data_IF_720021121387
#
_entry.id   IF_720021121387
#
_cell.length_a   1.000
_cell.length_b   1.000
_cell.length_c   1.000
_cell.angle_alpha   90.00
_cell.angle_beta   90.00
_cell.angle_gamma   90.00
#
_symmetry.space_group_name_H-M   'P 1'
#
loop_
_entity.id
_entity.type
_entity.pdbx_description
1 polymer ?
#
# COMPACT_ATOMS: atom_id res chain seq x y z
N UNK A 1 1.98 -40.39 -17.22
CA UNK A 1 3.09 -40.22 -16.55
C UNK A 1 3.57 -39.29 -15.76
N UNK A 2 3.41 -39.19 -14.73
CA UNK A 2 3.29 -38.16 -13.69
C UNK A 2 4.44 -37.07 -13.97
N UNK A 3 4.78 -36.00 -14.02
CA UNK A 3 5.55 -35.05 -14.32
C UNK A 3 5.59 -34.49 -13.21
N UNK A 4 6.92 -34.73 -12.28
CA UNK A 4 6.96 -34.90 -10.87
C UNK A 4 7.08 -33.00 -10.66
N UNK A 5 6.83 -32.59 -9.73
CA UNK A 5 6.75 -31.40 -8.88
C UNK A 5 8.32 -30.69 -8.69
N UNK A 6 8.74 -30.10 -9.78
CA UNK A 6 10.35 -29.36 -8.95
C UNK A 6 10.37 -29.15 -8.15
N UNK A 7 11.08 -28.94 -6.83
CA UNK A 7 10.95 -28.42 -5.63
C UNK A 7 12.10 -27.33 -6.10
N UNK A 8 11.51 -26.20 -6.39
CA UNK A 8 12.08 -24.78 -7.29
C UNK A 8 13.04 -24.54 -5.67
N UNK A 9 14.06 -24.62 -6.19
CA UNK A 9 15.49 -24.58 -4.53
C UNK A 9 15.38 -22.94 -5.08
N UNK A 10 15.00 -22.07 -3.60
CA UNK A 10 15.22 -20.68 -3.57
C UNK A 10 16.47 -20.02 -4.41
N UNK A 11 16.52 -18.74 -5.09
CA UNK A 11 18.03 -18.53 -5.40
C UNK A 11 18.62 -17.42 -4.46
N UNK A 12 20.17 -17.90 -4.61
CA UNK A 12 21.09 -17.74 -3.83
C UNK A 12 20.93 -16.26 -3.69
N UNK A 13 20.88 -15.01 -2.32
CA UNK A 13 20.95 -13.70 -3.05
C UNK A 13 22.48 -13.15 -2.54
N UNK A 14 22.97 -12.33 -2.73
CA UNK A 14 24.04 -11.32 -2.20
C UNK A 14 23.77 -10.25 -2.09
N UNK A 15 23.11 -9.53 -1.00
CA UNK A 15 22.88 -8.26 -1.29
C UNK A 15 23.99 -6.88 -0.82
N UNK A 16 23.71 -5.98 -2.13
CA UNK A 16 24.73 -4.94 -1.67
C UNK A 16 24.14 -4.30 -1.56
N UNK A 17 24.84 -2.74 -0.56
CA UNK A 17 24.03 -1.47 -0.63
C UNK A 17 25.17 -0.42 -0.13
N UNK A 18 24.43 0.98 -0.31
CA UNK A 18 25.60 2.03 -0.11
C UNK A 18 25.30 2.48 1.55
N UNK A 19 25.88 3.17 2.01
CA UNK A 19 25.30 3.83 3.02
C UNK A 19 25.70 5.25 3.00
N UNK A 20 24.39 6.29 3.01
CA UNK A 20 24.76 7.51 2.53
C UNK A 20 25.44 8.63 3.61
N UNK A 21 26.18 9.59 2.72
CA UNK A 21 26.81 9.96 3.53
C UNK A 21 26.02 11.05 3.75
N UNK A 22 24.97 11.56 3.52
CA UNK A 22 23.90 12.37 3.81
C UNK A 22 23.56 12.58 5.46
N UNK A 23 23.96 11.38 6.39
CA UNK A 23 23.02 11.63 7.62
C UNK A 23 24.20 12.31 8.50
N UNK A 24 25.83 12.30 7.90
CA UNK A 24 26.51 13.37 8.66
C UNK A 24 26.47 14.80 8.44
N UNK A 25 25.83 15.29 7.55
CA UNK A 25 25.96 16.77 7.39
C UNK A 25 24.77 17.87 8.28
N UNK A 26 23.68 16.93 8.63
CA UNK A 26 22.76 17.87 9.02
C UNK A 26 23.15 18.54 10.85
N UNK A 27 24.67 18.61 11.61
CA UNK A 27 24.72 19.24 12.57
C UNK A 27 25.93 19.49 12.55
N UNK A 28 26.34 20.72 11.61
CA UNK A 28 26.77 21.84 12.30
C UNK A 28 26.28 23.36 11.81
N UNK A 29 25.74 24.13 12.74
CA UNK A 29 25.32 25.52 13.09
C UNK A 29 24.55 25.49 13.79
N UNK A 30 24.51 25.15 15.26
CA UNK A 30 24.49 26.37 16.23
C UNK A 30 24.75 26.30 18.12
N UNK A 31 25.60 27.52 17.90
CA UNK A 31 26.39 27.36 19.72
C UNK A 31 27.38 26.65 20.41
N UNK A 32 28.67 27.37 20.67
CA UNK A 32 29.42 27.62 21.42
C UNK A 32 29.32 27.30 22.64
N UNK A 33 30.20 26.86 23.71
CA UNK A 33 30.54 26.82 24.69
C UNK A 33 30.03 25.27 25.90
N UNK A 34 31.36 24.58 26.37
CA UNK A 34 31.68 24.42 27.61
C UNK A 34 31.10 23.04 27.85
N UNK A 35 31.22 21.91 28.33
CA UNK A 35 31.30 21.00 29.58
C UNK A 35 31.09 19.31 29.01
N UNK A 36 32.09 18.18 29.21
CA UNK A 36 31.64 17.15 29.25
C UNK A 36 30.89 16.64 29.80
N UNK A 37 30.27 15.62 29.08
CA UNK A 37 30.25 13.85 29.46
C UNK A 37 29.40 13.28 28.32
N UNK A 38 30.02 11.83 27.58
CA UNK A 38 29.40 10.95 26.80
C UNK A 38 27.79 10.79 26.81
N UNK A 39 27.72 9.84 25.54
CA UNK A 39 26.71 9.90 25.51
C UNK A 39 26.47 9.87 23.74
N UNK A 40 25.80 9.61 22.79
CA UNK A 40 26.02 7.56 22.41
C UNK A 40 25.95 7.16 21.06
N UNK A 41 26.54 6.28 20.96
CA UNK A 41 26.94 5.55 19.72
C UNK A 41 25.65 4.95 18.62
N UNK A 42 24.14 5.09 19.48
CA UNK A 42 23.07 3.76 19.28
C UNK A 42 22.08 4.43 18.58
N UNK A 43 22.14 5.39 18.09
CA UNK A 43 20.97 6.29 17.08
C UNK A 43 21.52 6.01 15.88
N UNK A 44 23.03 6.07 15.41
CA UNK A 44 23.53 5.62 13.81
C UNK A 44 23.65 4.62 13.73
N UNK A 45 23.37 3.14 14.54
CA UNK A 45 23.12 2.08 14.18
C UNK A 45 22.40 1.46 14.06
N UNK A 46 21.10 2.17 14.53
CA UNK A 46 20.17 1.53 13.87
C UNK A 46 19.38 1.71 12.87
N UNK A 47 19.63 3.20 12.44
CA UNK A 47 19.38 3.64 11.14
C UNK A 47 20.07 2.85 10.09
N UNK A 48 21.22 2.24 10.00
CA UNK A 48 22.36 1.46 9.66
C UNK A 48 21.92 0.16 9.32
N UNK A 49 21.32 -0.57 10.87
CA UNK A 49 20.35 -1.73 10.19
C UNK A 49 19.14 -1.88 9.76
N UNK A 50 18.01 -1.33 9.65
CA UNK A 50 16.96 -1.21 9.05
C UNK A 50 16.60 -0.75 7.36
N UNK A 51 17.99 -0.19 6.72
CA UNK A 51 17.27 -0.13 5.36
C UNK A 51 18.02 -1.17 4.94
N UNK A 52 18.83 -2.07 5.74
CA UNK A 52 19.75 -3.57 5.01
C UNK A 52 18.23 -4.34 5.32
N UNK A 53 17.96 -4.07 6.52
CA UNK A 53 16.78 -5.08 6.91
C UNK A 53 15.63 -5.08 5.80
N UNK A 54 15.24 -4.05 5.05
CA UNK A 54 14.13 -3.47 4.19
C UNK A 54 14.41 -4.57 2.77
N UNK A 55 15.48 -4.24 2.44
CA UNK A 55 16.10 -4.76 0.84
C UNK A 55 16.58 -6.61 1.15
N UNK A 56 16.39 -6.88 2.48
CA UNK A 56 16.19 -8.25 2.82
C UNK A 56 15.15 -8.87 3.21
N UNK A 57 13.92 -8.08 3.12
CA UNK A 57 12.28 -8.38 3.31
C UNK A 57 12.26 -8.54 1.98
N UNK A 58 12.65 -7.73 0.77
CA UNK A 58 12.14 -7.41 -0.42
C UNK A 58 12.82 -9.15 -0.99
N UNK A 59 13.89 -9.09 -0.81
CA UNK A 59 14.62 -10.65 -1.36
C UNK A 59 14.25 -11.79 -0.87
N UNK A 60 13.69 -11.96 0.01
CA UNK A 60 13.07 -12.76 0.90
C UNK A 60 11.38 -13.17 0.35
N UNK A 61 11.03 -12.24 0.16
CA UNK A 61 9.15 -11.60 -0.45
C UNK A 61 9.36 -12.45 -2.21
N UNK A 62 10.47 -12.22 -2.58
CA UNK A 62 10.90 -12.47 -4.19
C UNK A 62 10.51 -14.06 -3.77
N UNK A 63 11.25 -14.70 -2.87
CA UNK A 63 11.40 -16.13 -2.69
C UNK A 63 12.82 -16.83 -2.99
N UNK A 64 13.53 -15.45 -2.66
CA UNK A 64 15.21 -15.97 -2.61
C UNK A 64 15.28 -15.64 -1.33
N UNK A 65 16.91 -16.25 -0.92
CA UNK A 65 17.37 -16.34 0.04
C UNK A 65 18.42 -15.30 0.08
N UNK A 66 18.66 -14.78 1.37
CA UNK A 66 20.29 -13.64 1.18
C UNK A 66 20.79 -14.47 2.10
N UNK A 67 22.12 -14.85 1.15
CA UNK A 67 23.19 -15.79 1.58
C UNK A 67 24.04 -14.85 2.25
N UNK A 68 24.73 -13.56 1.77
CA UNK A 68 25.43 -12.56 2.34
C UNK A 68 24.74 -11.07 2.35
N UNK A 69 25.18 -10.22 2.83
CA UNK A 69 25.40 -8.56 2.60
C UNK A 69 26.58 -7.78 2.93
N UNK A 70 26.86 -7.28 1.53
CA UNK A 70 27.94 -6.48 1.34
C UNK A 70 27.66 -4.67 1.76
N UNK A 71 28.36 -4.01 2.24
CA UNK A 71 27.81 -2.53 2.69
C UNK A 71 29.68 -1.94 2.05
N UNK A 72 29.41 -0.70 1.51
CA UNK A 72 30.20 0.41 1.36
C UNK A 72 29.68 1.72 1.60
N UNK A 73 30.24 2.56 2.59
CA UNK A 73 29.88 3.77 2.92
C UNK A 73 31.43 4.82 2.12
N UNK A 74 30.25 5.91 1.51
CA UNK A 74 30.77 7.12 0.45
C UNK A 74 29.98 7.05 -0.38
N UNK A 75 30.97 8.18 -1.28
CA UNK A 75 29.73 8.94 -2.79
C UNK A 75 29.60 7.03 -3.95
N UNK A 76 29.07 7.37 -4.61
CA UNK A 76 28.57 6.21 -5.73
C UNK A 76 29.66 6.62 -6.51
N UNK A 77 30.02 5.38 -7.10
CA UNK A 77 30.98 5.56 -8.05
C UNK A 77 30.21 5.33 -9.37
N UNK A 78 30.25 6.52 -10.54
CA UNK A 78 29.23 7.11 -11.33
C UNK A 78 29.06 5.51 -12.85
N UNK A 79 30.18 4.91 -12.30
CA UNK A 79 30.66 3.59 -13.22
C UNK A 79 29.86 2.33 -12.86
N UNK A 80 30.58 1.71 -11.62
CA UNK A 80 29.84 0.83 -10.76
C UNK A 80 28.92 0.64 -9.57
N UNK A 81 28.22 1.84 -9.20
CA UNK A 81 27.81 2.05 -7.98
C UNK A 81 28.78 1.99 -6.81
N UNK A 82 29.08 1.09 -6.85
CA UNK A 82 30.27 0.38 -5.65
C UNK A 82 32.26 0.71 -6.17
N UNK A 83 32.41 1.02 -5.23
CA UNK A 83 34.00 0.81 -5.53
C UNK A 83 34.86 -0.31 -5.91
N UNK A 84 35.84 0.02 -7.21
CA UNK A 84 36.22 -1.35 -7.51
C UNK A 84 36.84 -2.78 -6.63
N UNK A 85 37.09 -2.13 -6.00
CA UNK A 85 37.93 -3.09 -4.45
C UNK A 85 36.73 -3.90 -3.88
N UNK A 86 35.16 -3.01 -3.30
CA UNK A 86 34.05 -3.54 -3.15
C UNK A 86 33.46 -4.84 -4.43
N UNK A 87 33.40 -4.16 -5.77
CA UNK A 87 32.80 -4.85 -6.88
C UNK A 87 33.72 -6.63 -6.85
N UNK A 88 35.33 -6.23 -6.76
CA UNK A 88 36.08 -7.11 -6.41
C UNK A 88 35.56 -8.20 -5.43
N UNK A 89 35.27 -7.62 -4.25
CA UNK A 89 34.75 -8.20 -2.99
C UNK A 89 33.52 -8.94 -3.50
N UNK A 90 32.88 -8.44 -3.90
CA UNK A 90 31.33 -9.23 -4.28
C UNK A 90 31.53 -10.23 -5.18
N UNK A 91 31.79 -9.87 -6.34
CA UNK A 91 32.24 -11.17 -7.22
C UNK A 91 33.30 -12.21 -6.29
N UNK A 92 34.14 -11.88 -5.34
CA UNK A 92 34.72 -13.20 -5.02
C UNK A 92 33.41 -13.68 -3.83
N UNK A 93 32.88 -12.78 -3.40
CA UNK A 93 31.43 -13.29 -2.10
C UNK A 93 30.67 -14.40 -2.84
N UNK A 94 30.45 -13.69 -4.34
CA UNK A 94 29.12 -14.48 -5.24
C UNK A 94 29.96 -15.84 -5.71
N UNK A 95 31.00 -16.05 -5.79
CA UNK A 95 31.54 -16.97 -6.27
C UNK A 95 31.71 -18.10 -4.61
N UNK A 96 32.22 -17.84 -3.86
CA UNK A 96 32.00 -18.28 -2.69
C UNK A 96 30.69 -18.68 -1.59
N UNK A 97 29.94 -18.45 -1.78
CA UNK A 97 28.28 -18.59 -1.20
C UNK A 97 27.81 -19.84 -2.15
N UNK A 98 28.18 -19.80 -4.00
CA UNK A 98 27.18 -20.23 -5.04
C UNK A 98 26.26 -19.28 -5.08
N UNK A 99 26.36 -18.13 -5.01
CA UNK A 99 24.88 -17.36 -5.05
C UNK A 99 24.79 -16.92 -6.49
N UNK A 100 23.67 -17.48 -6.67
CA UNK A 100 23.42 -16.88 -8.52
C UNK A 100 22.53 -15.46 -8.58
N UNK A 101 22.09 -14.65 -7.88
CA UNK A 101 21.91 -13.21 -8.44
C UNK A 101 22.96 -12.23 -6.86
N UNK A 102 22.82 -11.20 -7.33
CA UNK A 102 23.12 -10.16 -6.53
C UNK A 102 22.00 -9.31 -6.76
N UNK A 103 22.05 -8.41 -5.78
CA UNK A 103 20.58 -7.08 -5.91
C UNK A 103 21.37 -6.29 -5.35
N UNK A 104 21.55 -4.86 -5.65
CA UNK A 104 21.67 -3.88 -5.50
C UNK A 104 20.43 -2.84 -4.68
N UNK A 105 20.98 -2.82 -3.45
CA UNK A 105 19.90 -1.38 -2.97
C UNK A 105 19.75 -0.35 -2.99
N UNK A 106 19.48 0.33 -4.33
CA UNK A 106 19.40 1.29 -5.20
C UNK A 106 18.62 0.86 -7.00
N UNK A 107 18.78 2.28 -7.09
CA UNK A 107 18.43 2.44 -8.85
C UNK A 107 19.69 2.27 -9.42
N UNK A 108 20.14 1.23 -10.72
CA UNK A 108 21.34 1.36 -11.02
C UNK A 108 20.95 1.76 -12.37
N UNK A 109 21.88 2.74 -12.63
CA UNK A 109 22.22 3.00 -14.23
C UNK A 109 22.18 2.15 -15.36
N UNK A 110 21.61 2.23 -16.55
CA UNK A 110 22.27 1.19 -17.45
C UNK A 110 23.74 1.09 -17.66
N UNK A 111 24.62 2.09 -17.06
CA UNK A 111 26.16 1.80 -17.82
C UNK A 111 26.66 0.65 -16.55
N UNK A 112 26.05 1.58 -14.73
CA UNK A 112 26.48 0.78 -13.75
C UNK A 112 25.96 -0.59 -13.79
N UNK A 113 25.14 -0.76 -14.55
CA UNK A 113 24.49 -2.34 -14.04
C UNK A 113 25.05 -2.98 -15.36
N UNK A 114 25.39 -2.93 -16.86
CA UNK A 114 26.57 -3.74 -17.59
C UNK A 114 27.62 -3.58 -16.77
N UNK A 115 28.12 -2.85 -16.21
CA UNK A 115 29.62 -2.64 -15.61
C UNK A 115 29.91 -3.78 -14.47
N UNK A 116 28.62 -3.77 -13.05
CA UNK A 116 28.11 -4.56 -12.61
C UNK A 116 28.28 -6.04 -12.74
N UNK A 117 27.52 -6.45 -13.93
CA UNK A 117 26.75 -7.76 -14.58
C UNK A 117 28.41 -8.52 -15.13
N UNK A 118 29.03 -7.61 -15.93
CA UNK A 118 30.45 -7.51 -16.47
C UNK A 118 31.66 -8.41 -15.39
N UNK A 119 31.91 -7.84 -14.35
CA UNK A 119 32.39 -8.07 -13.49
C UNK A 119 31.61 -9.16 -12.41
N UNK A 120 30.83 -9.82 -12.64
CA UNK A 120 30.46 -11.02 -11.95
C UNK A 120 30.74 -12.41 -12.50
N UNK A 121 30.84 -12.89 -11.55
CA UNK A 121 30.79 -14.93 -12.22
C UNK A 121 30.05 -15.30 -13.41
N UNK A 122 29.91 -15.69 -14.35
CA UNK A 122 29.21 -16.62 -15.54
C UNK A 122 27.79 -16.69 -14.89
N UNK A 123 26.71 -16.99 -15.25
CA UNK A 123 25.40 -17.10 -15.01
C UNK A 123 25.00 -16.39 -13.47
N UNK A 124 25.19 -15.00 -13.29
CA UNK A 124 25.07 -14.42 -12.09
C UNK A 124 24.10 -13.27 -12.76
N UNK A 125 22.51 -12.72 -12.03
CA UNK A 125 22.09 -12.16 -12.44
C UNK A 125 22.14 -10.84 -11.53
N UNK A 126 22.27 -9.69 -11.89
CA UNK A 126 22.14 -8.60 -11.63
C UNK A 126 21.04 -7.66 -11.40
N UNK A 127 20.63 -7.44 -10.24
CA UNK A 127 19.31 -7.16 -10.40
C UNK A 127 19.81 -5.68 -8.88
N UNK A 128 18.65 -4.87 -9.72
CA UNK A 128 19.06 -3.92 -8.94
C UNK A 128 17.23 -3.42 -7.91
N UNK A 129 17.48 -2.45 -7.06
CA UNK A 129 16.24 -2.08 -6.23
C UNK A 129 14.96 -2.47 -7.18
N UNK A 130 14.68 -2.01 -7.95
CA UNK A 130 13.53 -1.36 -8.99
C UNK A 130 13.05 -2.69 -9.57
N UNK A 131 14.30 -3.58 -10.23
CA UNK A 131 14.19 -4.77 -11.21
C UNK A 131 13.59 -5.90 -9.91
N UNK A 132 14.09 -5.64 -8.51
CA UNK A 132 13.22 -6.66 -7.60
C UNK A 132 11.64 -6.43 -7.40
N UNK A 133 11.74 -5.36 -6.96
CA UNK A 133 10.21 -5.03 -6.88
C UNK A 133 9.48 -5.43 -7.89
N UNK A 134 9.33 -5.24 -9.37
CA UNK A 134 8.98 -5.17 -10.46
C UNK A 134 8.84 -7.17 -10.42
N UNK A 135 9.70 -7.82 -9.98
CA UNK A 135 9.74 -9.35 -9.78
C UNK A 135 8.57 -9.81 -8.77
N UNK A 136 8.63 -9.49 -7.35
CA UNK A 136 7.83 -9.80 -6.77
C UNK A 136 6.54 -9.25 -7.34
N UNK A 137 6.02 -8.27 -8.02
CA UNK A 137 4.63 -7.35 -8.72
C UNK A 137 4.43 -8.31 -9.72
N UNK A 138 5.18 -9.15 -10.55
CA UNK A 138 4.94 -10.47 -11.24
C UNK A 138 4.33 -11.37 -11.08
N UNK A 139 5.15 -12.01 -9.46
CA UNK A 139 4.61 -13.07 -8.87
C UNK A 139 2.98 -12.48 -8.08
N UNK A 140 2.68 -11.55 -7.98
CA UNK A 140 1.31 -10.67 -7.16
C UNK A 140 0.45 -11.02 -8.57
N UNK A 141 0.84 -10.41 -9.50
CA UNK A 141 -0.46 -9.90 -10.67
C UNK A 141 -1.08 -11.40 -10.56
N UNK A 142 -2.55 -10.98 -10.68
CA UNK A 142 -3.30 -12.37 -10.57
C UNK A 142 -4.69 -11.50 -12.31
N UNK A 143 -4.47 -10.79 -11.81
CA UNK A 143 -5.26 -10.17 -13.25
C UNK A 143 -4.46 -10.10 -14.53
N UNK A 144 -5.50 -10.12 -15.45
CA UNK A 144 -5.00 -9.80 -16.58
C UNK A 144 -4.34 -8.76 -16.79
N UNK A 145 -5.08 -7.49 -16.70
CA UNK A 145 -4.67 -6.18 -16.43
C UNK A 145 -3.15 -5.84 -15.86
N UNK A 146 -3.07 -6.20 -14.85
CA UNK A 146 -2.05 -6.43 -13.80
C UNK A 146 -0.70 -6.79 -14.04
N UNK A 147 -1.07 -8.31 -15.25
CA UNK A 147 -0.24 -8.34 -15.54
C UNK A 147 0.34 -8.07 -16.73
N UNK A 148 -0.49 -7.43 -17.79
CA UNK A 148 0.29 -6.37 -18.73
C UNK A 148 0.55 -5.47 -18.93
N UNK A 149 0.30 -4.66 -17.55
CA UNK A 149 1.24 -3.16 -16.94
C UNK A 149 2.39 -3.84 -16.26
N UNK A 150 2.70 -4.74 -15.38
CA UNK A 150 4.15 -5.45 -14.69
C UNK A 150 4.67 -5.56 -15.92
N UNK A 151 4.46 -6.41 -17.25
CA UNK A 151 4.69 -6.32 -18.06
C UNK A 151 5.44 -5.46 -18.94
N UNK A 152 5.10 -4.61 -19.17
CA UNK A 152 4.91 -3.07 -19.77
C UNK A 152 6.35 -2.48 -18.68
N UNK A 153 5.87 -2.26 -17.45
CA UNK A 153 6.62 -1.67 -16.99
C UNK A 153 8.31 -2.33 -16.60
N UNK A 154 8.11 -3.83 -16.75
CA UNK A 154 9.65 -4.45 -16.80
C UNK A 154 10.06 -4.15 -18.51
N UNK A 155 9.44 -4.04 -19.30
CA UNK A 155 10.11 -3.71 -20.95
C UNK A 155 10.36 -2.37 -20.91
N UNK A 156 9.80 -1.13 -20.11
CA UNK A 156 10.74 0.35 -19.82
C UNK A 156 11.80 0.38 -19.57
N UNK A 157 11.76 -0.77 -18.15
CA UNK A 157 12.92 -0.82 -17.12
C UNK A 157 14.13 -1.37 -18.27
N UNK A 158 13.94 -1.98 -18.79
CA UNK A 158 14.91 -3.03 -19.91
C UNK A 158 15.32 -2.54 -21.12
N UNK A 159 14.22 -1.59 -21.22
CA UNK A 159 14.83 -1.08 -22.82
C UNK A 159 16.12 -0.33 -22.68
N UNK A 160 16.46 0.65 -21.95
CA UNK A 160 17.87 1.62 -21.66
C UNK A 160 18.88 0.32 -21.59
N UNK A 161 18.72 -0.30 -20.83
CA UNK A 161 19.54 -1.26 -20.33
C UNK A 161 20.36 -2.42 -21.19
N UNK A 162 18.68 -2.89 -22.10
CA UNK A 162 19.11 -3.53 -23.33
C UNK A 162 20.53 -2.61 -24.85
N UNK A 163 19.69 -1.46 -25.03
CA UNK A 163 20.61 -0.37 -25.76
C UNK A 163 21.71 0.08 -25.06
N UNK A 164 22.19 0.14 -24.08
CA UNK A 164 23.69 -0.24 -23.58
C UNK A 164 24.71 -1.42 -23.71
N UNK A 165 23.39 -2.07 -23.67
CA UNK A 165 24.35 -4.00 -23.96
C UNK A 165 24.85 -3.92 -25.43
N UNK A 166 23.84 -3.55 -26.17
CA UNK A 166 23.84 -3.73 -27.42
C UNK A 166 25.07 -2.95 -28.17
N UNK A 167 26.78 -3.31 -28.04
CA UNK A 167 27.48 -3.24 -28.52
C UNK A 167 27.24 -1.55 -29.56
N UNK A 168 28.30 -0.84 -29.21
CA UNK A 168 28.68 0.21 -30.06
C UNK A 168 29.07 0.19 -31.33
N UNK A 169 29.08 -0.91 -32.51
CA UNK A 169 29.12 -1.56 -34.06
C UNK A 169 27.91 -1.25 -34.25
N UNK A 170 26.91 -1.72 -33.63
CA UNK A 170 25.16 -1.54 -33.90
C UNK A 170 24.65 -0.08 -34.26
N UNK A 171 25.02 0.97 -33.85
CA UNK A 171 24.13 2.04 -34.08
C UNK A 171 23.31 1.99 -34.87
N UNK A 172 23.57 1.39 -36.35
CA UNK A 172 22.84 2.12 -37.11
C UNK A 172 21.56 0.66 -37.22
N UNK A 173 21.56 -0.44 -36.34
CA UNK A 173 20.46 -1.76 -36.44
C UNK A 173 19.57 -1.15 -35.37
N UNK A 174 19.77 -0.24 -34.48
CA UNK A 174 18.27 -0.15 -33.43
C UNK A 174 17.44 0.27 -33.79
N UNK A 175 16.77 0.96 -35.17
CA UNK A 175 15.71 1.31 -35.56
C UNK A 175 15.29 0.13 -36.73
N UNK A 176 16.00 -0.91 -37.46
CA UNK A 176 16.01 -1.67 -38.01
C UNK A 176 14.91 -3.16 -37.51
N UNK A 177 14.25 -2.84 -38.46
CA UNK A 177 12.78 -3.88 -38.17
C UNK A 177 13.87 -5.73 -37.98
N UNK A 178 13.56 -6.33 -36.71
CA UNK A 178 13.84 -7.34 -36.42
C UNK A 178 15.32 -6.98 -35.28
N UNK A 179 15.28 -5.75 -34.84
CA UNK A 179 16.56 -5.60 -33.47
C UNK A 179 15.90 -6.23 -32.69
N UNK A 180 16.76 -6.36 -31.50
CA UNK A 180 16.07 -6.93 -30.26
C UNK A 180 15.29 -5.54 -29.64
N UNK A 181 16.39 -4.69 -30.02
CA UNK A 181 15.82 -2.77 -29.55
C UNK A 181 14.32 -2.54 -30.53
N UNK A 182 13.85 -3.22 -31.09
CA UNK A 182 12.93 -3.00 -32.14
C UNK A 182 12.19 -3.39 -31.81
N UNK A 183 12.33 -4.72 -31.27
CA UNK A 183 10.90 -5.73 -31.09
C UNK A 183 10.28 -5.61 -29.62
N UNK A 184 11.58 -4.65 -28.86
CA UNK A 184 11.00 -4.37 -27.57
C UNK A 184 10.15 -3.28 -27.14
N UNK A 185 10.71 -2.31 -28.36
CA UNK A 185 10.00 -0.93 -28.35
C UNK A 185 7.86 -1.25 -29.50
N UNK A 186 8.64 -2.06 -30.15
CA UNK A 186 6.85 -2.34 -31.06
C UNK A 186 6.17 -3.47 -29.63
N UNK A 187 6.90 -4.04 -28.92
CA UNK A 187 6.05 -4.59 -28.38
C UNK A 187 5.38 -3.52 -26.97
N UNK A 188 6.21 -2.96 -26.40
CA UNK A 188 5.52 -1.65 -25.68
C UNK A 188 4.52 -0.84 -26.11
N UNK A 189 4.66 -0.69 -27.52
CA UNK A 189 3.61 0.27 -28.23
C UNK A 189 2.02 -0.77 -28.09
N UNK A 190 2.67 -1.93 -28.26
CA UNK A 190 1.50 -2.67 -28.53
C UNK A 190 0.73 -2.89 -26.93
N UNK A 191 1.65 -3.06 -26.11
CA UNK A 191 1.06 -3.29 -24.87
C UNK A 191 0.11 -1.89 -24.07
N UNK A 192 1.01 -0.86 -24.84
CA UNK A 192 0.17 0.36 -23.65
C UNK A 192 -1.42 0.90 -24.60
N UNK A 193 -1.23 0.33 -26.02
CA UNK A 193 -2.72 0.22 -26.87
C UNK A 193 -3.91 -0.68 -26.07
N UNK A 194 -3.44 -1.75 -26.11
CA UNK A 194 -3.99 -2.87 -25.06
C UNK A 194 -4.72 -2.56 -23.58
N UNK A 195 -3.44 -1.60 -22.97
CA UNK A 195 -4.38 -0.90 -21.44
C UNK A 195 -5.35 -0.13 -21.91
N UNK A 196 -4.88 0.65 -23.07
CA UNK A 196 -6.16 1.74 -23.50
C UNK A 196 -7.39 1.47 -23.45
N UNK A 197 -7.46 0.24 -24.23
CA UNK A 197 -8.20 -0.72 -25.29
C UNK A 197 -9.26 -0.76 -23.49
N UNK A 198 -8.90 -1.59 -22.68
CA UNK A 198 -9.27 -2.07 -21.46
C UNK A 198 -9.66 -0.98 -20.46
N UNK A 199 -10.83 -0.07 -20.62
CA UNK A 199 -10.90 0.65 -19.27
C UNK A 199 -10.90 -0.36 -18.21
N UNK A 200 -10.95 -0.04 -17.11
CA UNK A 200 -11.02 -0.48 -15.88
C UNK A 200 -12.47 -1.07 -15.36
N UNK A 201 -12.62 -2.48 -15.12
CA UNK A 201 -13.88 -2.45 -14.48
C UNK A 201 -14.68 -2.66 -13.13
N UNK A 202 -13.46 -1.27 -12.11
CA UNK A 202 -13.74 -0.85 -11.37
C UNK A 202 -14.58 0.30 -10.79
N UNK A 203 -14.44 0.89 -11.75
CA UNK A 203 -15.36 1.75 -12.20
C UNK A 203 -17.22 1.62 -12.17
N UNK A 204 -17.52 0.41 -12.88
CA UNK A 204 -18.76 0.15 -12.85
C UNK A 204 -19.11 -0.92 -11.96
N UNK A 205 -18.06 -1.90 -11.05
CA UNK A 205 -17.89 -2.23 -10.06
C UNK A 205 -18.37 -1.42 -8.62
N UNK A 206 -18.13 -0.19 -8.83
CA UNK A 206 -17.82 0.29 -7.28
C UNK A 206 -19.44 1.39 -8.12
N UNK A 207 -19.82 1.58 -9.36
CA UNK A 207 -20.66 2.30 -9.11
C UNK A 207 -22.24 1.59 -8.86
N UNK A 208 -22.29 0.00 -9.15
CA UNK A 208 -23.06 -1.06 -8.56
C UNK A 208 -22.53 -1.00 -7.04
N UNK A 209 -21.54 -1.25 -6.21
CA UNK A 209 -21.55 -1.01 -4.72
C UNK A 209 -22.27 0.06 -4.32
N UNK A 210 -22.23 1.02 -4.97
CA UNK A 210 -22.77 2.60 -4.06
C UNK A 210 -24.33 2.34 -4.48
N UNK A 211 -24.63 2.02 -5.59
CA UNK A 211 -25.98 1.83 -5.81
C UNK A 211 -26.64 0.33 -4.80
N UNK A 212 -25.64 -0.33 -4.23
CA UNK A 212 -26.01 -1.58 -3.40
C UNK A 212 -25.98 -0.98 -2.20
N UNK A 213 -25.71 0.17 -1.52
CA UNK A 213 -25.99 1.07 -0.44
C UNK A 213 -24.43 0.58 0.88
N UNK A 214 -23.32 0.73 -0.06
CA UNK A 214 -21.96 0.88 1.02
C UNK A 214 -21.48 1.90 0.25
N UNK A 215 -20.65 2.75 1.61
CA UNK A 215 -19.70 2.94 1.41
C UNK A 215 -18.39 2.77 1.10
N UNK A 216 -17.56 3.49 0.83
CA UNK A 216 -16.20 2.76 -0.03
C UNK A 216 -15.13 3.45 0.80
N UNK A 217 -13.98 2.31 2.02
CA UNK A 217 -13.04 2.78 2.58
C UNK A 217 -12.41 2.12 2.25
N UNK A 218 -10.92 3.03 1.84
CA UNK A 218 -9.67 2.54 0.77
C UNK A 218 -8.59 2.50 2.48
N UNK A 219 -7.84 1.30 2.93
CA UNK A 219 -6.42 1.29 3.19
C UNK A 219 -5.31 1.81 2.23
N UNK A 220 -4.66 2.79 2.91
CA UNK A 220 -3.50 3.21 1.74
C UNK A 220 -2.29 3.76 2.81
N UNK A 221 -1.17 3.44 2.53
CA UNK A 221 0.20 3.60 3.02
C UNK A 221 1.35 2.32 2.87
N UNK A 222 2.77 2.52 3.84
CA UNK A 222 3.80 1.66 3.47
C UNK A 222 3.33 0.24 3.49
N UNK A 223 4.51 -0.82 2.86
CA UNK A 223 4.29 -1.98 3.16
C UNK A 223 4.31 -2.15 4.02
N UNK A 224 4.12 -3.39 5.19
CA UNK A 224 4.47 -3.29 6.33
C UNK A 224 4.01 -2.43 7.71
N UNK A 225 3.34 -1.40 6.63
CA UNK A 225 2.20 -0.58 7.73
C UNK A 225 1.30 -1.06 8.82
N UNK A 226 0.48 -1.92 8.47
CA UNK A 226 -0.52 -2.97 9.09
C UNK A 226 -1.60 -2.66 7.85
N UNK A 227 -1.78 -2.39 7.14
CA UNK A 227 -2.75 -2.29 6.15
C UNK A 227 -3.91 -3.49 6.19
N UNK A 228 -3.53 -4.34 5.92
CA UNK A 228 -3.89 -6.06 5.94
C UNK A 228 -4.76 -5.88 7.32
N UNK A 229 -3.72 -6.11 8.10
CA UNK A 229 -4.12 -6.40 9.33
C UNK A 229 -4.87 -5.53 9.95
N UNK A 230 -5.44 -4.09 9.14
CA UNK A 230 -6.72 -3.59 9.86
C UNK A 230 -7.67 -3.73 8.83
N UNK A 231 -7.90 -4.58 7.76
CA UNK A 231 -8.75 -4.77 7.27
C UNK A 231 -8.84 -5.86 7.45
N UNK A 232 -8.37 -6.69 7.75
CA UNK A 232 -8.70 -7.63 8.88
C UNK A 232 -9.35 -7.92 9.83
N UNK A 233 -9.00 -6.74 10.96
CA UNK A 233 -9.66 -6.05 11.78
C UNK A 233 -11.08 -5.70 11.69
N UNK A 234 -11.47 -5.30 10.78
CA UNK A 234 -12.59 -4.25 10.53
C UNK A 234 -13.52 -5.26 9.66
N UNK A 235 -13.74 -6.47 8.88
CA UNK A 235 -14.42 -7.27 7.88
C UNK A 235 -15.23 -7.86 9.33
N UNK A 236 -16.43 -8.33 8.67
CA UNK A 236 -17.42 -8.38 9.82
C UNK A 236 -17.50 -10.16 9.49
N UNK A 237 -16.18 -10.55 8.66
CA UNK A 237 -16.34 -12.30 8.36
C UNK A 237 -16.06 -12.85 9.56
N UNK A 238 -15.15 -12.36 10.18
CA UNK A 238 -14.26 -12.69 11.42
C UNK A 238 -14.89 -12.00 12.48
N UNK A 239 -15.74 -11.42 12.81
CA UNK A 239 -16.63 -10.66 13.99
C UNK A 239 -17.49 -11.70 14.30
N UNK A 240 -18.23 -12.95 13.48
CA UNK A 240 -18.52 -14.08 14.19
C UNK A 240 -18.15 -14.74 14.82
N UNK A 241 -17.12 -14.29 15.90
CA UNK A 241 -17.14 -14.91 17.70
C UNK A 241 -18.30 -14.50 18.08
N UNK A 242 -19.43 -14.81 17.93
CA UNK A 242 -20.44 -15.78 18.85
C UNK A 242 -19.72 -16.13 19.90
N UNK A 243 -19.00 -16.26 20.60
CA UNK A 243 -18.99 -16.32 21.84
C UNK A 243 -19.80 -16.86 22.78
N UNK A 244 -20.76 -17.54 22.22
CA UNK A 244 -22.13 -17.68 23.40
C UNK A 244 -23.49 -18.49 22.85
N UNK A 245 -23.10 -20.01 23.40
CA UNK A 245 -24.64 -20.84 22.78
C UNK A 245 -24.79 -21.31 21.67
N UNK A 246 -23.91 -22.81 21.54
CA UNK A 246 -24.31 -23.86 21.90
C UNK A 246 -23.40 -25.09 21.76
N UNK A 247 -23.35 -25.49 23.52
CA UNK A 247 -22.70 -26.55 23.14
C UNK A 247 -23.27 -27.99 22.47
N UNK A 248 -22.43 -28.68 21.63
CA UNK A 248 -22.85 -30.05 21.32
C UNK A 248 -21.43 -30.84 20.48
N UNK A 249 -20.78 -31.03 21.06
CA UNK A 249 -20.27 -32.54 20.87
C UNK A 249 -19.24 -32.93 19.58
N UNK A 250 -18.15 -32.89 19.88
CA UNK A 250 -16.79 -34.10 19.25
C UNK A 250 -17.32 -34.62 17.77
N UNK A 251 -16.65 -33.94 16.89
CA UNK A 251 -15.85 -35.01 16.20
C UNK A 251 -14.56 -34.21 15.25
N UNK A 252 -13.51 -34.81 15.25
CA UNK A 252 -11.57 -34.30 14.38
C UNK A 252 -12.16 -33.28 13.51
N UNK A 253 -11.40 -32.27 13.71
CA UNK A 253 -11.09 -31.59 12.65
C UNK A 253 -10.27 -29.79 13.03
N UNK A 254 -8.46 -29.63 12.89
CA UNK A 254 -8.03 -28.98 13.37
C UNK A 254 -8.10 -27.51 13.33
N UNK A 255 -9.87 -26.85 13.37
CA UNK A 255 -9.81 -25.37 13.47
C UNK A 255 -9.37 -24.43 14.82
N UNK A 256 -7.91 -24.29 14.71
CA UNK A 256 -7.58 -23.24 15.57
C UNK A 256 -6.50 -22.38 14.57
N UNK A 257 -7.07 -22.04 13.66
CA UNK A 257 -6.16 -20.86 12.57
C UNK A 257 -6.76 -20.41 11.25
N UNK A 258 -7.70 -19.97 12.26
CA UNK A 258 -7.97 -18.42 11.40
C UNK A 258 -7.74 -17.55 11.58
N UNK A 259 -7.37 -17.22 13.07
CA UNK A 259 -6.66 -15.97 13.53
C UNK A 259 -4.53 -16.14 13.24
N UNK A 260 -4.73 -17.13 12.64
CA UNK A 260 -2.87 -17.22 12.88
C UNK A 260 -2.46 -16.64 11.52
N UNK A 261 -1.81 -16.33 11.07
CA UNK A 261 -0.75 -15.84 10.18
C UNK A 261 -1.29 -15.22 8.99
N UNK A 262 -1.40 -13.46 9.51
CA UNK A 262 -0.82 -11.92 9.01
C UNK A 262 0.74 -12.83 9.16
N UNK A 263 1.85 -12.92 8.02
CA UNK A 263 2.98 -12.87 8.27
C UNK A 263 3.60 -11.21 8.17
N UNK A 264 4.61 -10.89 8.77
CA UNK A 264 4.81 -10.05 8.73
C UNK A 264 6.05 -10.04 7.41
N UNK A 265 5.50 -9.84 6.03
CA UNK A 265 6.18 -9.77 5.02
C UNK A 265 5.95 -8.65 4.18
N UNK A 266 7.12 -8.09 3.64
CA UNK A 266 6.35 -6.99 2.81
C UNK A 266 6.09 -7.77 0.79
N UNK A 267 5.05 -7.06 0.30
CA UNK A 267 3.74 -7.45 -0.50
C UNK A 267 3.72 -8.81 0.05
N UNK A 268 2.77 -8.77 1.13
CA UNK A 268 1.73 -9.54 1.49
C UNK A 268 0.57 -9.42 0.72
N UNK A 269 -0.05 -7.88 0.72
CA UNK A 269 -1.37 -7.76 -0.54
C UNK A 269 -0.72 -7.03 -1.89
N UNK A 270 -0.57 -7.88 -2.73
CA UNK A 270 -0.24 -7.64 -4.58
C UNK A 270 -1.72 -7.60 -5.05
N UNK A 271 -2.99 -7.82 -4.51
CA UNK A 271 -4.37 -7.45 -5.42
C UNK A 271 -4.75 -6.71 -4.71
N UNK A 272 -6.03 -5.85 -4.48
CA UNK A 272 -6.87 -5.04 -3.97
C UNK A 272 -7.76 -6.31 -3.55
N UNK A 273 -7.93 -5.92 -2.11
CA UNK A 273 -9.18 -7.31 -1.29
C UNK A 273 -9.94 -5.59 -0.79
N UNK A 274 -10.90 -6.57 -1.14
CA UNK A 274 -12.13 -5.67 -0.93
C UNK A 274 -12.94 -6.55 0.30
N UNK A 275 -13.41 -6.62 1.52
CA UNK A 275 -14.17 -6.74 2.19
C UNK A 275 -15.07 -5.95 2.75
N UNK A 276 -16.33 -7.06 3.23
CA UNK A 276 -17.34 -5.99 4.09
C UNK A 276 -17.13 -5.54 5.05
N UNK A 277 -17.76 -4.63 5.73
CA UNK A 277 -17.69 -4.41 7.18
C UNK A 277 -18.45 -3.34 7.70
N UNK A 278 -18.95 -3.44 9.10
CA UNK A 278 -19.81 -2.82 9.24
C UNK A 278 -19.52 -1.95 10.67
N UNK A 279 -19.06 -0.99 10.54
CA UNK A 279 -18.88 -0.07 11.16
C UNK A 279 -20.13 0.80 11.80
N UNK A 280 -20.26 0.63 13.33
CA UNK A 280 -21.37 1.19 13.87
C UNK A 280 -22.57 1.07 13.60
N UNK A 281 -22.85 0.37 12.72
CA UNK A 281 -24.40 -0.05 12.09
C UNK A 281 -24.16 0.08 10.57
N UNK A 282 -22.96 1.24 10.15
CA UNK A 282 -23.23 1.59 8.76
C UNK A 282 -22.14 0.82 8.40
N UNK A 283 -23.16 0.02 6.81
CA UNK A 283 -21.80 -0.65 6.00
C UNK A 283 -21.11 -0.21 5.26
N UNK A 284 -19.99 -0.70 4.99
CA UNK A 284 -18.58 -0.06 4.30
C UNK A 284 -18.13 -0.97 3.86
N UNK A 285 -17.43 -0.82 2.37
CA UNK A 285 -16.54 -1.97 1.89
C UNK A 285 -15.21 -1.39 2.50
N UNK A 286 -14.07 -2.20 2.76
CA UNK A 286 -12.69 -2.40 3.33
C UNK A 286 -12.10 -2.40 2.21
N UNK A 287 -11.27 -1.52 1.40
CA UNK A 287 -10.25 -1.92 0.18
C UNK A 287 -9.06 -2.03 0.73
N UNK A 288 -7.92 -3.16 1.28
CA UNK A 288 -6.64 -3.10 1.38
C UNK A 288 -6.22 -2.78 0.10
N UNK A 289 -5.55 -1.70 -0.45
CA UNK A 289 -4.10 -1.80 -1.17
C UNK A 289 -2.82 -2.35 -1.64
N UNK A 290 -2.24 -2.42 -1.99
CA UNK A 290 -0.63 -2.22 -2.40
C UNK A 290 -0.06 -1.39 -1.73
N UNK A 291 1.06 -1.83 -0.79
CA UNK A 291 1.20 -0.86 0.01
C UNK A 291 2.24 0.03 -0.67
N UNK A 292 2.95 1.04 -0.71
CA UNK A 292 4.13 1.95 -0.86
C UNK A 292 5.88 0.85 -0.54
N UNK A 293 6.49 0.90 -1.44
CA UNK A 293 7.94 0.56 -0.78
C UNK A 293 9.06 1.94 -0.59
N UNK A 294 9.96 1.99 -0.33
CA UNK A 294 11.03 3.19 -0.54
C UNK A 294 11.33 2.83 -1.42
N UNK A 295 11.62 4.38 -2.54
CA UNK A 295 12.53 4.24 -4.16
C UNK A 295 11.57 3.56 -4.79
N UNK A 296 10.19 3.70 -4.56
CA UNK A 296 9.18 3.16 -6.25
C UNK A 296 9.23 4.00 -7.00
N UNK A 297 9.57 3.12 -8.30
CA UNK A 297 10.29 4.37 -9.86
C UNK A 297 9.07 4.75 -10.24
N UNK A 298 8.70 5.68 -10.80
CA UNK A 298 8.17 6.46 -11.42
C UNK A 298 7.01 5.41 -12.41
N UNK A 299 7.50 5.15 -12.91
CA UNK A 299 7.13 4.09 -14.18
C UNK A 299 6.51 3.20 -13.63
N UNK A 300 6.18 2.73 -12.04
CA UNK A 300 5.52 2.09 -11.78
C UNK A 300 4.44 2.56 -10.87
N UNK A 301 4.64 3.65 -10.32
CA UNK A 301 3.63 4.56 -9.74
C UNK A 301 2.41 4.79 -10.84
N UNK A 302 2.40 4.31 -11.83
CA UNK A 302 1.74 4.92 -12.97
C UNK A 302 1.30 3.60 -13.45
N UNK A 303 1.82 2.19 -13.37
CA UNK A 303 1.36 1.03 -13.57
C UNK A 303 0.34 0.40 -12.33
N UNK A 304 0.76 1.34 -10.86
CA UNK A 304 -0.10 0.63 -9.87
C UNK A 304 -1.28 2.60 -9.86
N UNK A 305 -1.06 2.75 -10.88
CA UNK A 305 -2.37 4.35 -10.62
C UNK A 305 -4.11 3.63 -10.51
N UNK A 306 -3.76 2.17 -11.27
CA UNK A 306 -5.02 1.68 -11.39
C UNK A 306 -5.33 1.04 -10.05
N UNK A 307 -4.52 0.44 -9.41
CA UNK A 307 -4.85 0.09 -8.08
C UNK A 307 -4.79 1.29 -6.89
N UNK A 308 -4.36 2.89 -7.10
CA UNK A 308 -4.15 3.46 -6.10
C UNK A 308 -5.33 4.39 -6.45
N UNK A 309 -5.75 4.46 -7.78
CA UNK A 309 -7.29 4.84 -8.21
C UNK A 309 -8.49 4.65 -7.22
N UNK A 310 -8.16 3.10 -6.43
CA UNK A 310 -9.54 3.20 -5.72
C UNK A 310 -9.17 4.38 -4.26
N UNK A 311 -8.30 4.51 -4.23
CA UNK A 311 -8.25 5.55 -2.76
C UNK A 311 -8.60 7.29 -3.23
N UNK A 312 -8.47 7.64 -4.57
CA UNK A 312 -9.12 8.71 -5.41
C UNK A 312 -10.40 8.48 -5.98
N UNK A 313 -11.14 7.21 -5.56
CA UNK A 313 -12.59 7.33 -5.56
C UNK A 313 -13.42 6.65 -4.16
N UNK A 314 -12.97 6.84 -2.97
CA UNK A 314 -12.75 6.39 -2.26
C UNK A 314 -13.55 7.59 -1.35
N UNK A 315 -14.74 7.39 -0.30
CA UNK A 315 -15.21 7.91 0.64
C UNK A 315 -14.30 8.75 1.44
N UNK A 316 -13.44 7.66 2.15
CA UNK A 316 -12.61 7.71 3.05
C UNK A 316 -11.20 7.16 2.53
N UNK A 317 -10.50 7.58 2.77
CA UNK A 317 -8.93 6.91 2.43
C UNK A 317 -8.22 7.07 4.33
N UNK A 318 -7.95 5.75 4.82
CA UNK A 318 -7.41 5.63 5.88
C UNK A 318 -5.59 5.35 5.58
N UNK A 319 -5.02 6.61 5.63
CA UNK A 319 -3.32 6.46 5.54
C UNK A 319 -3.19 6.07 6.82
N UNK A 320 -2.42 4.29 6.67
CA UNK A 320 -1.60 3.94 7.75
C UNK A 320 0.09 4.38 7.42
N UNK A 321 0.59 4.64 8.41
CA UNK A 321 1.87 5.10 9.00
C UNK A 321 2.44 3.94 10.10
N UNK A 322 3.52 3.65 9.30
CA UNK A 322 4.33 2.78 11.08
C UNK A 322 4.87 3.88 11.93
N UNK A 323 4.30 4.27 12.82
CA UNK A 323 4.93 4.79 14.10
C UNK A 323 6.14 3.96 14.48
N UNK A 324 6.62 3.51 14.71
CA UNK A 324 7.66 2.64 15.44
C UNK A 324 8.95 2.96 14.14
N UNK A 325 8.99 2.99 12.48
CA UNK A 325 10.18 3.75 12.48
C UNK A 325 10.64 4.89 12.54
N UNK A 326 11.93 5.08 12.49
CA UNK A 326 12.82 5.95 13.65
C UNK A 326 12.57 7.50 12.39
N UNK A 327 12.48 8.41 13.23
CA UNK A 327 11.72 9.56 12.48
C UNK A 327 12.02 10.29 11.43
N UNK A 328 13.00 9.82 11.10
CA UNK A 328 13.44 10.75 9.68
C UNK A 328 12.77 9.74 8.52
N UNK A 329 12.46 8.67 8.90
CA UNK A 329 11.98 7.89 8.04
C UNK A 329 10.58 8.13 8.13
N UNK A 330 10.15 7.94 9.03
CA UNK A 330 8.70 8.26 9.48
C UNK A 330 7.87 9.31 8.82
N UNK A 331 8.75 10.95 8.71
CA UNK A 331 8.61 11.69 8.15
C UNK A 331 8.53 11.88 6.61
N UNK A 332 9.45 11.09 6.11
CA UNK A 332 10.10 10.83 4.83
C UNK A 332 9.08 9.90 4.11
N UNK A 333 8.50 9.07 4.60
CA UNK A 333 7.37 8.01 4.55
C UNK A 333 5.80 8.64 4.46
N UNK A 334 5.71 9.63 5.36
CA UNK A 334 4.33 10.29 5.63
C UNK A 334 4.26 11.05 4.47
N UNK A 335 5.36 11.90 4.28
CA UNK A 335 5.52 13.08 3.08
C UNK A 335 5.12 12.28 1.54
N UNK A 336 5.69 11.71 1.30
CA UNK A 336 5.29 10.54 0.35
C UNK A 336 4.56 10.05 0.02
N UNK A 337 3.93 9.62 1.08
CA UNK A 337 2.45 8.89 1.32
C UNK A 337 1.45 9.78 0.74
N UNK A 338 1.67 11.57 1.77
CA UNK A 338 0.65 12.30 1.15
C UNK A 338 0.52 12.89 -0.22
N UNK A 339 1.90 13.07 -0.72
CA UNK A 339 2.66 13.15 -2.52
C UNK A 339 1.62 12.17 -3.51
N UNK A 340 1.15 11.00 -2.95
CA UNK A 340 0.40 9.77 -3.94
C UNK A 340 -0.54 9.97 -3.88
N UNK A 341 -1.12 10.43 -2.63
CA UNK A 341 -2.47 10.54 -2.55
C UNK A 341 -2.95 11.77 -3.59
N UNK A 342 -2.26 13.03 -3.12
CA UNK A 342 -2.62 13.92 -3.88
C UNK A 342 -2.47 14.04 -5.57
N UNK A 343 -1.51 12.64 -5.86
CA UNK A 343 -1.60 12.82 -7.58
C UNK A 343 -2.45 11.75 -7.65
N UNK A 344 -3.12 11.24 -7.05
CA UNK A 344 -4.42 10.33 -6.96
C UNK A 344 -5.89 11.18 -7.12
N UNK A 345 -5.81 12.50 -6.54
CA UNK A 345 -6.61 13.43 -6.58
C UNK A 345 -7.79 12.80 -5.34
N UNK A 346 -7.10 12.88 -4.43
CA UNK A 346 -7.59 12.15 -2.73
C UNK A 346 -7.70 13.55 -2.33
N UNK A 347 -9.45 14.09 -1.86
CA UNK A 347 -9.53 15.49 -1.50
C UNK A 347 -9.23 15.32 0.86
N UNK A 348 -8.17 16.35 0.35
CA UNK A 348 -7.54 15.89 1.84
C UNK A 348 -8.48 15.95 3.20
N UNK A 349 -9.93 16.22 2.78
CA UNK A 349 -10.94 16.17 4.20
C UNK A 349 -11.17 14.90 4.06
N UNK A 350 -10.92 13.84 3.34
CA UNK A 350 -11.44 12.31 3.02
C UNK A 350 -10.33 11.62 4.03
N UNK A 351 -9.20 12.04 4.25
CA UNK A 351 -7.78 11.32 4.73
C UNK A 351 -7.92 10.97 6.43
N UNK A 352 -8.01 10.27 6.50
CA UNK A 352 -7.86 9.87 8.08
C UNK A 352 -6.63 8.86 8.53
N UNK A 353 -5.56 9.98 8.96
CA UNK A 353 -4.13 9.15 9.79
C UNK A 353 -4.58 8.24 10.72
N UNK A 354 -4.51 7.17 10.41
CA UNK A 354 -3.89 6.12 11.49
C UNK A 354 -2.50 5.59 11.75
N UNK A 355 -1.66 6.50 12.69
CA UNK A 355 -0.32 6.03 12.89
C UNK A 355 -0.40 4.70 13.91
N UNK A 356 -0.63 3.66 13.15
CA UNK A 356 -0.03 2.04 13.61
C UNK A 356 1.62 2.10 14.50
N UNK A 357 1.45 0.89 14.93
CA UNK A 357 2.36 0.31 15.70
C UNK A 357 2.46 0.93 17.10
N UNK A 358 1.78 1.63 17.71
CA UNK A 358 2.31 2.37 18.62
C UNK A 358 2.66 1.49 20.06
N UNK A 359 2.53 0.07 20.40
CA UNK A 359 2.90 -0.82 21.04
C UNK A 359 4.36 -0.69 21.23
N UNK A 360 4.88 -0.75 19.91
CA UNK A 360 6.56 -0.50 19.72
C UNK A 360 6.90 0.65 20.63
N UNK A 361 6.13 2.22 20.84
CA UNK A 361 6.53 3.30 21.26
C UNK A 361 6.92 3.55 22.68
N UNK A 362 7.43 4.00 23.43
CA UNK A 362 7.55 5.29 24.36
C UNK A 362 6.13 6.09 24.24
N UNK A 363 5.35 6.16 25.69
CA UNK A 363 4.52 7.84 25.76
C UNK A 363 4.98 8.71 25.04
N UNK A 364 6.25 9.08 25.40
CA UNK A 364 6.96 10.12 24.72
C UNK A 364 7.10 10.44 23.16
N UNK A 365 7.52 9.61 22.56
CA UNK A 365 8.03 8.68 21.48
C UNK A 365 6.70 9.19 20.40
N UNK A 366 5.55 8.35 21.25
CA UNK A 366 4.49 8.06 20.33
C UNK A 366 4.01 9.99 20.26
N UNK A 367 3.87 11.01 21.65
CA UNK A 367 3.55 11.74 21.52
C UNK A 367 4.76 12.74 20.65
N UNK A 368 5.30 12.65 20.15
CA UNK A 368 6.59 13.25 19.22
C UNK A 368 6.09 12.73 17.87
N UNK A 369 6.00 11.68 17.68
CA UNK A 369 4.91 11.02 16.38
C UNK A 369 3.78 11.79 15.53
N UNK A 370 2.94 11.53 16.71
CA UNK A 370 1.61 12.78 16.42
C UNK A 370 1.84 14.34 16.76
N UNK A 371 2.88 15.19 16.44
CA UNK A 371 3.47 16.09 17.04
C UNK A 371 3.81 15.87 15.13
N UNK A 372 4.49 15.40 14.34
CA UNK A 372 4.95 15.38 13.44
C UNK A 372 4.27 15.32 12.79
N UNK A 373 3.61 14.21 12.68
CA UNK A 373 2.49 13.92 11.55
C UNK A 373 1.46 15.00 11.36
N UNK A 374 1.10 15.81 12.62
CA UNK A 374 -0.14 16.83 12.60
C UNK A 374 0.46 18.32 11.89
N UNK A 375 1.84 18.47 11.82
CA UNK A 375 2.71 19.01 11.38
C UNK A 375 2.49 19.11 9.58
N UNK A 376 3.04 17.90 9.12
CA UNK A 376 3.07 17.16 7.63
C UNK A 376 1.53 17.62 6.98
N UNK A 377 0.48 16.78 8.05
CA UNK A 377 -1.16 16.59 7.29
C UNK A 377 -1.93 18.45 6.91
N UNK A 378 -2.89 17.89 5.95
CA UNK A 378 -3.57 18.74 5.60
C UNK A 378 -4.20 19.50 6.40
N UNK A 379 -4.79 21.01 6.29
CA UNK A 379 -5.69 21.27 7.28
C UNK A 379 -6.94 20.54 7.34
N UNK A 380 -7.49 19.73 6.21
CA UNK A 380 -8.68 19.32 6.56
C UNK A 380 -8.74 18.02 6.46
N UNK A 381 -7.61 16.99 6.86
CA UNK A 381 -7.45 16.23 7.09
C UNK A 381 -8.19 15.97 8.43
N UNK A 382 -8.32 14.62 8.53
CA UNK A 382 -8.51 14.18 10.49
C UNK A 382 -7.20 14.33 11.43
N UNK A 383 -7.09 14.47 12.04
CA UNK A 383 -6.29 14.62 13.40
C UNK A 383 -5.71 12.90 13.56
N UNK A 384 -4.36 13.32 12.95
CA UNK A 384 -3.88 11.57 13.49
C UNK A 384 -4.34 10.90 14.67
N UNK A 385 -4.46 9.60 14.50
CA UNK A 385 -4.68 8.37 15.89
C UNK A 385 -3.88 8.39 15.81
N UNK A 386 -3.74 7.78 16.79
CA UNK A 386 -2.14 6.64 17.35
C UNK A 386 -2.94 5.35 18.12
N UNK A 387 -2.59 3.89 16.72
CA UNK A 387 -3.31 3.27 16.80
C UNK A 387 -2.36 2.00 17.27
N UNK A 388 -2.78 0.88 17.93
CA UNK A 388 -1.97 -0.31 17.58
C UNK A 388 -2.61 -1.16 17.43
N UNK A 389 -3.19 -1.36 15.92
CA UNK A 389 -3.90 -2.86 15.10
C UNK A 389 -3.75 -4.20 15.71
N UNK A 390 -2.70 -4.45 16.24
CA UNK A 390 -2.44 -5.72 16.92
C UNK A 390 -3.00 -5.69 18.56
N UNK A 391 -2.72 -4.89 19.20
CA UNK A 391 -3.33 -5.25 20.52
C UNK A 391 -4.93 -4.65 20.45
N UNK A 392 -5.20 -3.54 19.54
CA UNK A 392 -6.68 -2.75 19.71
C UNK A 392 -6.62 -1.56 20.09
N UNK A 393 -5.59 -1.21 20.48
CA UNK A 393 -5.62 0.05 20.83
C UNK A 393 -5.87 1.38 19.95
N UNK A 394 -6.91 1.84 20.66
CA UNK A 394 -7.66 3.40 19.89
C UNK A 394 -8.38 3.17 18.74
N UNK A 395 -8.59 1.95 18.32
CA UNK A 395 -9.37 1.41 17.12
C UNK A 395 -11.01 1.77 16.87
N UNK A 396 -11.72 1.91 18.41
CA UNK A 396 -12.71 2.75 18.60
C UNK A 396 -12.81 3.86 18.04
N UNK A 397 -11.52 5.10 18.21
CA UNK A 397 -11.78 6.06 17.83
C UNK A 397 -11.02 6.43 16.40
N UNK A 398 -10.86 5.46 15.68
CA UNK A 398 -10.44 5.34 14.55
C UNK A 398 -11.78 5.26 14.01
N UNK A 399 -12.26 4.03 14.26
CA UNK A 399 -13.69 3.63 13.79
C UNK A 399 -14.73 4.83 13.71
N UNK A 400 -14.88 5.72 14.53
CA UNK A 400 -15.80 7.40 14.90
C UNK A 400 -15.40 8.14 13.98
N UNK A 401 -13.92 7.99 13.53
CA UNK A 401 -13.53 9.35 12.88
C UNK A 401 -13.39 9.28 11.35
N UNK A 402 -13.41 7.44 10.86
CA UNK A 402 -13.90 7.17 9.84
C UNK A 402 -15.46 7.51 9.08
N UNK A 403 -16.31 7.20 10.72
CA UNK A 403 -17.86 7.38 10.35
C UNK A 403 -17.78 9.08 10.09
N UNK A 404 -17.35 10.07 10.77
CA UNK A 404 -17.53 11.03 10.82
C UNK A 404 -16.56 11.85 9.41
N UNK A 405 -15.96 11.23 8.44
CA UNK A 405 -15.76 11.54 7.68
C UNK A 405 -16.52 10.97 6.07
N UNK A 406 -17.22 10.62 6.89
CA UNK A 406 -18.26 9.60 5.45
C UNK A 406 -19.26 10.40 5.21
N UNK A 407 -19.57 10.62 4.06
CA UNK A 407 -20.64 11.33 3.28
C UNK A 407 -22.39 11.44 4.25
N UNK A 408 -22.28 12.34 4.89
CA UNK A 408 -23.45 12.34 5.63
C UNK A 408 -24.64 13.39 5.63
N UNK A 409 -25.76 12.92 5.03
CA UNK A 409 -26.92 14.42 5.00
C UNK A 409 -27.77 14.50 6.25
N UNK A 410 -28.50 15.38 6.58
CA UNK A 410 -30.09 14.85 7.37
C UNK A 410 -30.97 15.49 6.55
N UNK A 411 -31.70 14.72 6.25
CA UNK A 411 -33.10 14.96 6.04
C UNK A 411 -34.83 15.47 6.67
N UNK A 412 -35.14 16.05 6.75
CA UNK A 412 -36.35 15.94 7.04
C UNK A 412 -37.83 15.72 5.78
N UNK A 413 -38.45 14.69 6.32
CA UNK A 413 -39.69 13.94 5.24
C UNK A 413 -40.14 14.13 5.75
N UNK A 414 -41.62 14.62 5.37
CA UNK A 414 -43.23 14.85 5.81
C UNK A 414 -43.99 14.13 4.60
N UNK A 415 -44.94 13.36 5.44
CA UNK A 415 -46.21 12.68 3.99
C UNK A 415 -46.78 12.44 5.04
N UNK A 416 -48.38 12.18 4.35
CA UNK A 416 -49.31 12.11 4.63
C UNK A 416 -49.54 10.94 5.36
N UNK A 417 -50.27 10.78 6.97
CA UNK A 417 -50.07 9.76 7.61
C UNK A 417 -51.06 8.41 6.89
N UNK A 418 -50.41 7.70 6.38
CA UNK A 418 -50.68 6.50 5.69
C UNK A 418 -50.41 5.08 5.92
N UNK A 419 -50.46 4.26 5.20
CA UNK A 419 -49.65 2.72 5.11
C UNK A 419 -48.50 2.86 4.40
N UNK A 420 -48.59 3.42 3.31
CA UNK A 420 -46.92 4.16 2.39
C UNK A 420 -45.93 4.82 3.25
N UNK A 421 -46.73 5.57 4.16
CA UNK A 421 -45.80 6.28 5.42
C UNK A 421 -45.11 5.67 6.36
N UNK A 422 -45.89 4.47 6.70
CA UNK A 422 -45.35 3.47 7.73
C UNK A 422 -44.26 2.25 7.53
N UNK A 423 -44.39 1.91 5.74
CA UNK A 423 -43.26 1.62 4.89
C UNK A 423 -42.12 2.16 4.95
N UNK A 424 -42.24 3.86 4.52
CA UNK A 424 -41.21 4.61 4.32
C UNK A 424 -40.72 4.90 5.84
N UNK A 425 -41.20 5.13 7.52
CA UNK A 425 -40.83 4.94 8.78
C UNK A 425 -39.96 3.54 8.81
N UNK A 426 -40.09 2.20 8.36
CA UNK A 426 -39.54 0.86 8.26
C UNK A 426 -38.45 1.03 7.75
N UNK A 427 -38.37 1.76 6.53
CA UNK A 427 -36.90 1.90 5.65
C UNK A 427 -35.93 2.99 6.01
N UNK A 428 -36.62 4.00 6.71
CA UNK A 428 -35.82 4.82 7.07
C UNK A 428 -34.90 4.45 8.45
N UNK A 429 -35.92 3.59 9.47
CA UNK A 429 -35.11 2.72 10.55
C UNK A 429 -33.97 1.68 9.78
N UNK A 430 -34.22 1.12 9.38
CA UNK A 430 -33.52 -0.21 8.41
C UNK A 430 -31.66 0.31 7.75
N UNK A 431 -32.27 1.86 7.21
CA UNK A 431 -31.08 2.41 6.28
C UNK A 431 -30.54 4.08 6.60
N UNK A 432 -31.40 4.32 7.60
CA UNK A 432 -30.68 5.60 8.57
C UNK A 432 -30.56 5.75 9.45
N UNK A 433 -29.91 6.57 10.17
CA UNK A 433 -30.28 7.28 11.62
C UNK A 433 -31.56 7.61 12.12
N UNK A 434 -32.17 7.01 12.46
CA UNK A 434 -33.79 8.12 12.56
C UNK A 434 -33.44 8.61 14.12
N UNK A 435 -33.31 10.04 13.81
CA UNK A 435 -33.50 11.56 15.10
C UNK A 435 -34.31 11.28 15.68
N UNK A 436 -35.55 11.60 14.61
CA UNK A 436 -37.17 11.90 15.80
C UNK A 436 -38.07 11.32 14.79
N UNK A 437 -39.10 10.79 15.43
CA UNK A 437 -40.06 10.66 14.36
C UNK A 437 -41.64 11.10 15.21
N UNK A 438 -42.53 11.96 14.50
CA UNK A 438 -43.96 12.47 14.77
C UNK A 438 -44.53 12.01 13.87
N UNK A 439 -45.75 11.86 14.93
CA UNK A 439 -47.47 11.58 14.39
C UNK A 439 -47.96 11.96 14.89
N UNK A 440 -48.56 12.97 13.31
CA UNK A 440 -49.66 13.58 13.87
C UNK A 440 -50.82 13.74 12.47
N UNK A 441 -51.48 14.28 11.84
CA UNK A 441 -52.17 14.45 10.80
C UNK A 441 -51.50 13.53 9.70
N UNK A 442 -49.90 14.58 9.82
CA UNK A 442 -48.51 13.99 9.00
C UNK A 442 -47.69 13.43 9.45
N UNK A 443 -47.15 12.59 9.31
CA UNK A 443 -45.82 11.53 9.11
C UNK A 443 -44.60 12.99 9.24
N UNK A 444 -43.67 13.25 10.21
CA UNK A 444 -42.58 13.85 9.98
C UNK A 444 -41.36 13.24 10.28
N UNK A 445 -40.00 12.62 9.62
CA UNK A 445 -39.14 12.08 9.72
C UNK A 445 -37.74 12.69 9.45
N UNK A 446 -37.33 12.83 10.65
CA UNK A 446 -36.08 13.50 10.93
C UNK A 446 -34.79 12.40 11.00
N UNK A 447 -33.97 12.28 9.67
CA UNK A 447 -32.96 10.92 9.95
C UNK A 447 -31.69 11.36 9.42
N UNK A 448 -30.70 10.59 9.90
CA UNK A 448 -29.25 11.14 9.15
C UNK A 448 -28.81 9.89 8.52
N UNK A 449 -27.70 10.27 7.35
CA UNK A 449 -27.76 8.66 6.91
C UNK A 449 -27.08 9.04 5.42
N UNK A 450 -26.84 7.98 4.72
CA UNK A 450 -25.77 8.49 3.39
C UNK A 450 -26.95 9.27 2.34
N UNK A 451 -26.16 10.20 1.95
CA UNK A 451 -27.18 11.35 0.60
C UNK A 451 -27.71 10.35 0.01
N UNK A 452 -27.34 9.87 -0.60
CA UNK A 452 -28.04 8.20 -1.68
C UNK A 452 -29.33 8.01 -1.01
N UNK A 453 -29.17 7.78 -0.10
CA UNK A 453 -30.34 6.10 0.79
C UNK A 453 -31.10 7.84 1.01
N UNK A 454 -31.19 9.18 1.47
CA UNK A 454 -32.18 10.00 1.49
C UNK A 454 -32.74 10.70 0.86
N UNK A 455 -31.62 10.86 -0.51
CA UNK A 455 -32.79 11.29 -2.18
C UNK A 455 -33.86 9.99 -2.38
N UNK A 456 -33.16 8.76 -2.50
CA UNK A 456 -34.78 7.66 -2.54
C UNK A 456 -36.04 8.01 -1.48
N UNK A 457 -35.11 7.97 0.05
CA UNK A 457 -36.58 8.32 1.08
C UNK A 457 -37.29 9.69 0.29
N UNK A 458 -36.50 11.09 0.35
CA UNK A 458 -37.17 12.00 -0.25
C UNK A 458 -37.99 11.91 -1.51
N UNK A 459 -37.50 11.24 -2.49
CA UNK A 459 -38.31 10.88 -3.80
C UNK A 459 -39.57 9.85 -3.37
N UNK A 460 -39.56 8.97 -2.95
CA UNK A 460 -40.58 8.10 -2.10
C UNK A 460 -41.59 8.63 -1.42
N UNK A 461 -40.98 9.91 -0.49
CA UNK A 461 -42.14 11.03 0.57
C UNK A 461 -42.81 11.64 -0.71
N UNK A 462 -41.75 11.95 -1.68
CA UNK A 462 -42.50 13.08 -2.52
C UNK A 462 -43.69 12.30 -3.49
N UNK A 463 -43.41 10.81 -3.75
CA UNK A 463 -44.75 10.36 -4.23
C UNK A 463 -45.58 10.16 -3.33
N UNK A 464 -45.71 9.57 -2.24
CA UNK A 464 -46.66 9.26 -1.43
C UNK A 464 -47.64 10.66 -1.06
N UNK A 465 -47.11 11.61 -0.79
CA UNK A 465 -47.85 13.03 -0.85
C UNK A 465 -48.36 13.44 -2.18
N UNK A 466 -47.78 13.11 -3.42
CA UNK A 466 -48.37 13.20 -5.02
C UNK A 466 -49.69 12.33 -4.89
N UNK A 467 -49.41 11.43 -4.42
CA UNK A 467 -50.88 10.54 -4.65
C UNK A 467 -51.72 10.71 -3.93
N UNK A 468 -51.65 11.22 -2.41
CA UNK A 468 -52.74 12.12 -1.55
C UNK A 468 -53.13 13.29 -1.99
N UNK A 469 -52.44 14.46 -2.61
CA UNK A 469 -53.07 15.41 -3.33
C UNK A 469 -53.91 15.32 -4.10
#
# INVERSE_FOLDING_TARGET
MSRSRTHNTPNRTVVASRLDAAAKSNETDDTDQTGQVGGTDQTDQTNQTDQTDEIAALVRAAGDEVVATITQAGRENPGSYLGHGKVDELAETVAATDANRVVVDDELTPSQHHTLESAMPADTAVLDRHRLVLEIFEAGAGSRRAKLQVELAQLRYDLPRLIESADEGLLNKQTEKGSPVYDVRDRIDRLERKLEERPEPAARFRERRREEGFDLVTCAGYTNAGKSTLLHRLADELSISDANSSSKSNDDSSDKDATAAVRDRLFETLETTTRRATIDGRPVLVTDTVGFVDDLPHDLVESFSATLSEAGAADVVVLVVDASDPESRFRARLEVALDVLDAQTVADDRIVPALNKVDCLSADESARRLTIAAAHLPDAAADPIPVSVLEGTNLSRLCETILERLPTETANLRVPNCDDAMALVSRAYDRTSVETVDYDDTVTIRCRGPPRILEQLRARADRITAEHR
#
